data_IF_288075196103
#
_entry.id   IF_288075196103
#
_cell.length_a   1.000
_cell.length_b   1.000
_cell.length_c   1.000
_cell.angle_alpha   90.00
_cell.angle_beta   90.00
_cell.angle_gamma   90.00
#
_symmetry.space_group_name_H-M   'P 1'
#
loop_
_entity.id
_entity.type
_entity.pdbx_description
1 polymer ?
#
# COMPACT_ATOMS: atom_id res chain seq x y z
N UNK A 1 -15.67 -15.35 -7.29
CA UNK A 1 -14.16 -15.00 -5.74
C UNK A 1 -12.89 -16.38 -5.75
N UNK A 2 -11.60 -16.66 -6.17
CA UNK A 2 -11.45 -16.64 -5.55
C UNK A 2 -10.19 -16.90 -4.27
N UNK A 3 -9.82 -17.76 -3.50
CA UNK A 3 -9.04 -17.87 -2.35
C UNK A 3 -8.64 -19.32 -2.28
N UNK A 4 -7.04 -18.92 -1.72
CA UNK A 4 -6.34 -20.44 -1.16
C UNK A 4 -5.20 -19.66 -0.07
N UNK A 5 -4.83 -20.85 0.62
CA UNK A 5 -4.13 -20.49 2.19
C UNK A 5 -2.84 -20.93 1.40
N UNK A 6 -2.06 -20.24 1.58
CA UNK A 6 -0.48 -20.05 1.32
C UNK A 6 0.17 -21.41 1.59
N UNK A 7 -0.27 -22.01 2.53
CA UNK A 7 0.48 -23.06 2.96
C UNK A 7 -0.15 -24.09 2.15
N UNK A 8 -1.39 -24.09 1.44
CA UNK A 8 -2.12 -24.84 0.38
C UNK A 8 -1.40 -24.84 -1.14
N UNK A 9 -0.82 -24.09 -1.68
CA UNK A 9 0.07 -23.48 -2.43
C UNK A 9 1.68 -24.42 -2.60
N UNK A 10 1.44 -25.14 -3.35
CA UNK A 10 2.81 -26.30 -3.39
C UNK A 10 4.24 -25.46 -3.91
N UNK A 11 4.95 -26.11 -2.84
CA UNK A 11 6.34 -25.20 -3.10
C UNK A 11 7.37 -26.09 -4.16
N UNK A 12 7.86 -25.60 -4.93
CA UNK A 12 8.40 -25.73 -6.04
C UNK A 12 9.98 -25.49 -5.68
N UNK A 13 10.62 -26.13 -6.04
CA UNK A 13 12.30 -26.14 -6.01
C UNK A 13 12.68 -25.47 -7.09
N UNK A 14 13.41 -23.93 -7.17
CA UNK A 14 13.79 -23.30 -7.92
C UNK A 14 15.51 -23.25 -7.91
N UNK A 15 16.17 -22.55 -8.53
CA UNK A 15 17.78 -22.74 -8.96
C UNK A 15 18.26 -23.84 -8.27
N UNK A 16 18.10 -24.84 -8.89
CA UNK A 16 19.10 -25.98 -8.86
C UNK A 16 18.09 -26.41 -7.20
N UNK A 17 17.14 -26.22 -6.60
CA UNK A 17 16.95 -26.80 -5.34
C UNK A 17 17.05 -25.31 -3.84
N UNK A 18 18.01 -24.44 -4.64
CA UNK A 18 18.60 -23.38 -3.85
C UNK A 18 17.06 -22.41 -2.65
N UNK A 19 15.96 -22.59 -4.09
CA UNK A 19 15.00 -21.68 -3.40
C UNK A 19 13.40 -22.28 -3.84
N UNK A 20 12.74 -22.06 -2.66
CA UNK A 20 11.20 -23.04 -2.10
C UNK A 20 10.33 -21.72 -2.68
N UNK A 21 10.02 -21.61 -4.46
CA UNK A 21 9.22 -20.65 -5.11
C UNK A 21 7.60 -21.53 -4.71
N UNK A 22 6.62 -20.70 -3.98
CA UNK A 22 5.05 -20.83 -4.17
C UNK A 22 4.59 -19.80 -5.25
N UNK A 23 4.22 -20.27 -6.26
CA UNK A 23 3.78 -19.98 -7.52
C UNK A 23 1.97 -19.05 -7.38
N UNK A 24 2.22 -18.28 -6.50
CA UNK A 24 0.75 -17.59 -5.90
C UNK A 24 -0.12 -16.65 -7.02
N UNK A 25 0.69 -16.42 -7.54
CA UNK A 25 -0.47 -16.02 -9.37
C UNK A 25 -1.12 -16.97 -10.48
N UNK A 26 0.38 -17.93 -10.12
CA UNK A 26 -0.50 -19.47 -10.89
C UNK A 26 -1.78 -19.91 -10.43
N UNK A 27 -1.76 -19.99 -9.02
CA UNK A 27 -2.45 -20.40 -8.19
C UNK A 27 -4.51 -19.77 -8.44
N UNK A 28 -3.70 -18.40 -8.21
CA UNK A 28 -5.20 -17.72 -8.08
C UNK A 28 -5.29 -16.76 -9.78
N UNK A 29 -4.47 -17.13 -10.44
CA UNK A 29 -4.67 -16.55 -11.63
C UNK A 29 -4.73 -15.33 -11.83
N UNK A 30 -3.63 -14.58 -11.91
CA UNK A 30 -3.90 -12.82 -11.30
C UNK A 30 -2.20 -12.72 -12.51
N UNK A 31 -3.33 -12.05 -13.70
CA UNK A 31 -3.00 -11.40 -14.71
C UNK A 31 -2.40 -9.72 -14.53
N UNK A 32 -2.22 -9.18 -13.30
CA UNK A 32 -2.52 -7.73 -13.54
C UNK A 32 -1.26 -7.35 -12.98
N UNK A 33 -0.10 -8.17 -11.83
CA UNK A 33 0.56 -8.14 -11.40
C UNK A 33 1.34 -9.54 -10.77
N UNK A 34 2.69 -9.62 -10.91
CA UNK A 34 3.91 -10.74 -10.34
C UNK A 34 3.59 -10.51 -8.77
N UNK A 35 2.92 -11.89 -8.41
CA UNK A 35 2.68 -12.24 -6.98
C UNK A 35 3.47 -13.64 -6.56
N UNK A 36 4.20 -13.96 -5.74
CA UNK A 36 5.03 -15.11 -5.56
C UNK A 36 5.21 -15.12 -3.95
N UNK A 37 5.34 -16.34 -3.69
CA UNK A 37 6.28 -16.64 -1.75
C UNK A 37 7.35 -17.51 -2.21
N UNK A 38 7.56 -16.80 -0.90
CA UNK A 38 9.55 -18.38 -1.04
C UNK A 38 9.41 -18.75 0.08
N UNK A 39 9.51 -19.43 0.84
CA UNK A 39 10.06 -20.14 2.25
C UNK A 39 11.36 -20.83 2.32
N UNK A 40 11.79 -20.67 3.28
CA UNK A 40 13.05 -20.81 3.97
C UNK A 40 12.85 -21.87 5.41
N UNK A 41 13.26 -23.52 4.76
CA UNK A 41 13.15 -23.99 6.23
C UNK A 41 14.16 -24.05 7.16
N UNK A 42 15.89 -23.69 7.05
CA UNK A 42 16.74 -23.50 7.63
C UNK A 42 17.42 -22.24 7.43
N UNK A 43 17.92 -21.94 8.29
CA UNK A 43 18.64 -20.39 8.50
C UNK A 43 19.84 -20.68 7.35
N UNK A 44 19.84 -19.05 6.59
CA UNK A 44 20.57 -19.21 5.52
C UNK A 44 20.48 -19.67 4.04
N UNK A 45 19.20 -20.22 4.10
CA UNK A 45 18.49 -20.71 3.05
C UNK A 45 18.28 -19.11 2.09
N UNK A 46 18.13 -19.19 0.67
CA UNK A 46 17.69 -18.05 -0.28
C UNK A 46 15.91 -17.92 0.37
N UNK A 47 15.62 -16.81 0.41
CA UNK A 47 14.45 -16.59 0.09
C UNK A 47 13.99 -15.20 -0.93
N UNK A 48 15.15 -14.76 -1.42
CA UNK A 48 15.13 -14.00 -2.59
C UNK A 48 16.28 -14.24 -3.32
N UNK A 49 16.11 -14.25 -4.85
CA UNK A 49 17.30 -14.33 -5.64
C UNK A 49 18.24 -13.22 -5.66
N UNK A 50 19.41 -13.72 -6.15
CA UNK A 50 20.53 -12.63 -6.61
C UNK A 50 20.12 -11.89 -8.04
N UNK A 51 19.69 -11.19 -8.06
CA UNK A 51 19.04 -10.90 -9.10
C UNK A 51 18.77 -8.74 -9.12
N UNK A 52 18.92 -7.89 -10.19
CA UNK A 52 18.11 -7.00 -10.53
C UNK A 52 16.68 -7.35 -11.70
N UNK A 53 15.49 -6.41 -11.68
CA UNK A 53 14.37 -6.83 -11.77
C UNK A 53 14.18 -5.10 -13.02
N UNK A 54 13.53 -5.32 -13.92
CA UNK A 54 13.05 -4.12 -14.35
C UNK A 54 11.30 -3.63 -13.60
N UNK A 55 10.68 -4.57 -12.77
CA UNK A 55 9.90 -3.82 -11.81
C UNK A 55 10.27 -3.37 -10.93
N UNK A 56 9.38 -2.60 -10.45
CA UNK A 56 9.10 -2.39 -8.74
C UNK A 56 8.71 -3.59 -8.03
N UNK A 57 9.27 -3.82 -6.89
CA UNK A 57 8.94 -4.49 -6.08
C UNK A 57 8.93 -4.60 -4.65
N UNK A 58 7.92 -5.07 -4.16
CA UNK A 58 7.29 -5.54 -2.74
C UNK A 58 7.82 -6.31 -2.44
N UNK A 59 8.22 -6.84 -0.99
CA UNK A 59 8.82 -7.94 -0.53
C UNK A 59 8.11 -7.97 0.80
N UNK A 60 7.53 -8.37 1.14
CA UNK A 60 6.95 -8.65 2.66
C UNK A 60 7.01 -9.69 3.56
N UNK A 61 8.00 -9.82 4.45
CA UNK A 61 8.27 -11.12 5.35
C UNK A 61 7.31 -10.94 6.30
N UNK A 62 6.47 -12.78 6.04
CA UNK A 62 5.52 -13.04 6.67
C UNK A 62 5.42 -13.55 7.79
N UNK A 63 6.80 -14.35 7.95
CA UNK A 63 6.89 -15.38 9.33
C UNK A 63 8.15 -15.21 9.17
N UNK A 64 9.02 -15.48 10.49
CA UNK A 64 10.49 -15.54 10.80
C UNK A 64 11.43 -13.91 10.75
N UNK A 65 12.29 -14.28 10.16
CA UNK A 65 12.96 -12.69 9.82
C UNK A 65 13.78 -13.09 8.24
N UNK A 66 14.05 -12.29 7.42
CA UNK A 66 15.24 -12.60 6.47
C UNK A 66 15.96 -11.36 6.83
N UNK A 67 17.54 -11.17 5.96
CA UNK A 67 18.30 -10.69 5.79
C UNK A 67 18.37 -10.47 4.15
N UNK A 68 18.34 -9.28 4.02
CA UNK A 68 17.85 -8.67 2.60
C UNK A 68 19.56 -8.06 2.10
N UNK A 69 20.30 -7.73 1.31
CA UNK A 69 21.32 -6.80 0.51
C UNK A 69 20.78 -6.19 -0.52
N UNK A 70 21.58 -5.19 -0.70
CA UNK A 70 21.26 -4.37 -1.78
C UNK A 70 22.61 -3.61 -1.82
N UNK A 71 23.43 -3.60 -3.23
CA UNK A 71 24.43 -3.16 -3.15
C UNK A 71 25.43 -3.32 -2.20
N UNK A 72 25.73 -2.46 -1.11
CA UNK A 72 27.18 -2.24 -0.15
C UNK A 72 25.71 -1.98 1.59
N UNK A 73 24.48 -2.17 1.13
CA UNK A 73 23.81 -2.21 2.43
C UNK A 73 23.26 -3.63 2.56
N UNK A 74 23.21 -3.94 3.95
CA UNK A 74 22.49 -5.36 4.68
C UNK A 74 21.91 -4.78 5.76
N UNK A 75 20.58 -5.38 5.63
CA UNK A 75 19.64 -4.79 6.92
C UNK A 75 19.38 -6.24 7.57
N UNK A 76 18.60 -6.53 8.68
CA UNK A 76 17.56 -7.19 8.93
C UNK A 76 15.88 -7.09 9.15
N UNK A 77 15.17 -7.83 8.15
CA UNK A 77 13.82 -7.87 8.11
C UNK A 77 12.91 -9.04 8.89
N UNK A 78 12.45 -8.89 10.33
CA UNK A 78 11.80 -9.45 11.10
C UNK A 78 10.41 -9.34 10.67
N UNK A 79 9.58 -10.30 10.17
CA UNK A 79 8.01 -10.43 10.22
C UNK A 79 6.90 -9.58 10.42
N UNK A 80 6.47 -8.89 9.58
CA UNK A 80 5.98 -7.40 9.07
C UNK A 80 6.48 -6.33 8.57
N UNK A 81 7.95 -6.65 7.93
CA UNK A 81 8.63 -5.85 7.71
C UNK A 81 8.25 -6.03 6.08
N UNK A 82 7.94 -4.25 5.71
CA UNK A 82 8.03 -4.52 4.04
C UNK A 82 9.12 -3.86 3.63
N UNK A 83 9.84 -3.96 2.50
CA UNK A 83 10.95 -3.51 1.72
C UNK A 83 10.95 -3.47 0.37
N UNK A 84 10.73 -2.14 0.43
CA UNK A 84 10.27 -1.90 -1.67
C UNK A 84 11.70 -1.28 -2.30
N UNK A 85 11.87 -2.05 -3.32
CA UNK A 85 12.83 -1.75 -4.03
C UNK A 85 12.54 -1.40 -5.54
N UNK A 86 13.20 -0.30 -6.05
CA UNK A 86 12.89 0.53 -7.20
C UNK A 86 13.39 -0.58 -8.85
N UNK A 87 12.97 -0.48 -9.91
CA UNK A 87 13.49 -0.89 -10.86
C UNK A 87 14.67 -1.03 -10.93
N UNK A 88 15.21 -2.05 -11.58
CA UNK A 88 16.91 -2.06 -11.75
C UNK A 88 18.00 -2.13 -10.10
N UNK A 89 17.21 -1.90 -9.46
CA UNK A 89 17.88 -1.99 -7.54
C UNK A 89 18.51 -3.52 -7.59
N UNK A 90 19.31 -3.71 -7.14
CA UNK A 90 19.89 -5.20 -7.18
C UNK A 90 19.55 -5.86 -5.69
N UNK A 91 19.05 -6.99 -5.37
CA UNK A 91 18.70 -7.27 -4.71
C UNK A 91 19.01 -9.20 -3.43
N UNK A 92 19.32 -9.37 -2.92
CA UNK A 92 18.97 -10.55 -2.52
C UNK A 92 19.02 -10.66 -1.39
N UNK A 93 17.83 -11.66 -0.82
CA UNK A 93 17.75 -12.06 0.85
C UNK A 93 17.96 -13.42 1.04
N UNK A 94 18.33 -13.77 2.35
CA UNK A 94 18.34 -14.92 3.01
C UNK A 94 17.46 -15.38 4.04
N UNK A 95 17.09 -16.19 4.90
CA UNK A 95 16.63 -16.91 5.69
C UNK A 95 17.66 -16.12 6.89
N UNK A 96 17.24 -15.41 8.42
CA UNK A 96 17.95 -15.44 9.67
C UNK A 96 17.43 -15.95 10.14
N UNK A 97 15.96 -16.30 10.50
CA UNK A 97 15.41 -17.57 10.90
C UNK A 97 14.51 -18.81 10.26
N UNK A 98 14.90 -20.03 10.91
CA UNK A 98 13.83 -20.89 10.31
C UNK A 98 12.47 -20.86 10.28
N UNK A 99 12.15 -21.27 9.12
CA UNK A 99 10.43 -21.18 8.81
C UNK A 99 9.93 -19.55 8.06
N UNK A 100 11.43 -19.00 8.13
CA UNK A 100 11.14 -17.54 7.27
C UNK A 100 10.17 -17.66 6.09
N UNK A 101 9.58 -17.14 5.58
CA UNK A 101 8.47 -16.27 4.17
C UNK A 101 8.29 -14.84 3.82
N UNK A 102 8.65 -15.18 2.81
CA UNK A 102 8.42 -13.79 2.06
C UNK A 102 7.72 -13.55 0.94
N UNK A 103 6.77 -12.67 0.71
CA UNK A 103 5.55 -12.67 -0.16
C UNK A 103 6.55 -11.23 -1.05
N UNK A 104 6.51 -11.70 -2.31
CA UNK A 104 7.12 -11.03 -3.55
C UNK A 104 5.66 -10.48 -4.05
N UNK A 105 5.51 -8.91 -4.59
CA UNK A 105 4.57 -8.61 -5.64
C UNK A 105 5.16 -7.50 -6.45
N UNK A 106 5.46 -7.73 -7.48
CA UNK A 106 6.07 -6.71 -8.85
C UNK A 106 5.28 -6.64 -9.87
N UNK A 107 5.45 -5.48 -10.27
CA UNK A 107 4.32 -5.13 -11.37
C UNK A 107 5.26 -3.41 -12.05
N UNK A 108 5.31 -3.35 -13.72
CA UNK A 108 5.93 -2.04 -13.82
C UNK A 108 5.19 -1.07 -12.86
N UNK A 109 6.55 0.16 -12.67
CA UNK A 109 6.43 0.76 -12.14
C UNK A 109 5.68 2.09 -12.98
N UNK A 110 4.91 2.76 -12.31
CA UNK A 110 3.60 3.93 -12.90
C UNK A 110 2.49 3.65 -14.14
N UNK A 111 2.36 2.07 -13.55
CA UNK A 111 1.42 1.45 -14.22
C UNK A 111 -0.10 1.52 -12.99
N UNK A 112 0.16 1.61 -11.85
CA UNK A 112 -1.10 1.30 -10.81
C UNK A 112 -1.33 3.27 -10.94
N UNK A 113 -2.69 3.16 -11.41
CA UNK A 113 -3.57 4.65 -11.21
C UNK A 113 -3.95 4.40 -9.74
N UNK A 114 -3.85 5.30 -8.67
CA UNK A 114 -4.50 5.33 -7.61
C UNK A 114 -5.91 5.45 -7.43
N UNK A 115 -6.65 5.37 -6.92
CA UNK A 115 -7.92 5.95 -6.99
C UNK A 115 -8.50 7.06 -6.29
N UNK A 116 -9.31 7.90 -7.23
CA UNK A 116 -9.29 9.13 -5.60
C UNK A 116 -9.85 8.98 -4.93
N UNK A 117 -10.97 7.65 -4.33
CA UNK A 117 -10.98 7.47 -2.37
C UNK A 117 -9.60 7.33 -1.95
N UNK A 118 -9.09 7.38 -2.29
CA UNK A 118 -7.31 6.86 -1.34
C UNK A 118 -6.80 8.50 -0.56
N UNK A 119 -7.10 9.27 -1.92
CA UNK A 119 -6.81 10.93 -1.70
C UNK A 119 -7.61 11.03 -0.37
N UNK A 120 -9.14 11.05 -0.94
CA UNK A 120 -10.19 11.45 0.30
C UNK A 120 -10.15 10.83 1.70
N UNK A 121 -9.66 9.39 1.74
CA UNK A 121 -9.54 8.72 2.59
C UNK A 121 -8.71 9.11 3.76
N UNK A 122 -6.88 9.83 3.05
CA UNK A 122 -5.65 10.47 3.33
C UNK A 122 -6.16 11.03 4.58
N UNK A 123 -6.66 12.36 3.38
CA UNK A 123 -7.16 13.34 4.19
C UNK A 123 -8.16 13.43 5.20
N UNK A 124 -8.83 12.59 4.98
CA UNK A 124 -10.36 12.42 6.39
C UNK A 124 -9.15 11.56 7.65
N UNK A 125 -8.49 10.85 7.46
CA UNK A 125 -7.59 10.55 8.47
C UNK A 125 -6.81 11.78 8.90
N UNK A 126 -6.06 12.45 8.24
CA UNK A 126 -5.15 13.31 8.33
C UNK A 126 -5.60 14.41 9.60
N UNK A 127 -7.00 14.98 9.17
CA UNK A 127 -7.96 15.74 9.80
C UNK A 127 -8.01 15.30 10.96
N UNK A 128 -8.68 13.70 11.30
CA UNK A 128 -9.19 12.96 12.75
C UNK A 128 -7.75 12.88 13.59
N UNK A 129 -6.56 13.18 13.20
CA UNK A 129 -5.03 13.02 13.73
C UNK A 129 -4.96 14.70 14.28
N UNK A 130 -5.58 15.97 13.60
CA UNK A 130 -5.20 17.89 13.62
C UNK A 130 -3.84 17.77 12.72
N UNK A 131 -3.38 16.81 11.27
CA UNK A 131 -2.39 16.74 10.81
C UNK A 131 -2.89 18.06 9.35
N UNK A 132 -3.52 19.00 9.93
CA UNK A 132 -4.32 19.67 9.00
C UNK A 132 -3.14 20.25 7.41
N UNK A 133 -2.09 20.49 7.85
CA UNK A 133 -1.06 20.86 6.46
C UNK A 133 -0.82 19.75 5.68
N UNK A 134 -0.79 18.30 5.96
CA UNK A 134 -0.69 17.17 5.19
C UNK A 134 -2.35 16.49 4.65
N UNK A 135 -3.23 16.96 5.46
CA UNK A 135 -3.68 16.79 5.31
C UNK A 135 -4.55 17.42 4.04
N UNK A 136 -4.03 19.15 3.50
CA UNK A 136 -4.12 20.19 2.69
C UNK A 136 -3.20 19.22 1.27
N UNK A 137 -1.86 19.11 1.45
CA UNK A 137 -1.24 18.23 0.43
C UNK A 137 -1.78 17.46 -0.03
N UNK A 138 -2.12 15.85 0.89
CA UNK A 138 -3.11 14.98 0.18
C UNK A 138 -4.57 15.59 -0.85
N UNK A 139 -5.09 16.28 -0.56
CA UNK A 139 -6.31 17.25 -1.55
C UNK A 139 -5.72 17.41 -2.74
N UNK A 140 -4.79 18.05 -2.97
CA UNK A 140 -4.00 18.60 -3.67
C UNK A 140 -3.54 17.60 -4.75
N UNK A 141 -2.67 16.97 -3.91
CA UNK A 141 -2.46 15.89 -4.84
C UNK A 141 -3.65 14.76 -5.53
N UNK A 142 -4.28 15.08 -4.83
CA UNK A 142 -6.15 14.19 -5.72
C UNK A 142 -6.48 15.21 -6.18
N UNK A 143 -6.56 16.66 -6.38
CA UNK A 143 -6.99 17.41 -7.78
C UNK A 143 -6.28 17.73 -8.31
N UNK A 144 -4.70 16.96 -8.41
CA UNK A 144 -4.45 17.47 -9.93
C UNK A 144 -4.41 15.83 -10.52
N UNK A 145 -4.67 14.87 -9.79
CA UNK A 145 -5.04 13.80 -10.64
C UNK A 145 -6.73 14.03 -11.05
N UNK A 146 -7.65 13.80 -10.12
CA UNK A 146 -8.99 14.26 -10.25
C UNK A 146 -9.67 15.32 -9.99
N UNK A 147 -9.59 15.97 -11.08
CA UNK A 147 -10.08 17.37 -10.69
C UNK A 147 -11.35 17.78 -10.44
N UNK A 148 -12.11 16.67 -10.99
CA UNK A 148 -13.62 16.40 -11.02
C UNK A 148 -13.53 15.92 -9.94
N UNK A 149 -13.47 15.41 -8.77
CA UNK A 149 -14.14 14.53 -7.71
C UNK A 149 -14.58 15.77 -6.59
N UNK A 150 -13.60 16.62 -6.71
CA UNK A 150 -13.93 18.03 -5.78
C UNK A 150 -13.41 17.98 -4.55
N UNK A 151 -13.11 17.15 -3.91
CA UNK A 151 -12.80 16.22 -2.77
C UNK A 151 -13.59 17.40 -1.17
N UNK A 152 -14.56 17.86 -2.04
CA UNK A 152 -15.43 18.68 -1.17
C UNK A 152 -15.98 18.68 0.03
N UNK A 153 -16.27 17.38 0.75
CA UNK A 153 -16.70 16.91 1.75
C UNK A 153 -15.45 16.65 3.05
N UNK A 154 -14.09 17.17 2.23
CA UNK A 154 -13.01 16.82 3.25
C UNK A 154 -12.17 18.09 3.25
N UNK A 155 -12.44 18.82 2.13
CA UNK A 155 -12.07 20.35 2.29
C UNK A 155 -13.41 20.68 2.87
N UNK A 156 -14.35 20.87 2.92
CA UNK A 156 -15.45 21.05 4.08
C UNK A 156 -15.03 21.33 5.49
N UNK A 157 -14.36 19.86 5.74
CA UNK A 157 -13.88 19.32 7.06
C UNK A 157 -12.42 20.59 7.60
N UNK A 158 -11.72 20.36 6.47
CA UNK A 158 -10.50 21.10 6.38
C UNK A 158 -10.73 21.94 6.99
N UNK A 159 -11.37 23.04 6.08
CA UNK A 159 -11.73 24.42 6.34
C UNK A 159 -12.12 24.81 7.33
N UNK A 160 -13.47 24.24 8.15
CA UNK A 160 -13.75 24.30 9.55
C UNK A 160 -12.68 24.11 10.68
N UNK A 161 -11.61 22.87 10.18
CA UNK A 161 -10.40 22.76 10.80
C UNK A 161 -9.50 24.02 11.47
N UNK A 162 -9.63 24.79 10.37
CA UNK A 162 -8.72 25.80 10.39
C UNK A 162 -9.60 27.18 11.08
N UNK A 163 -10.83 26.64 11.01
CA UNK A 163 -12.28 27.87 11.62
C UNK A 163 -12.51 29.11 10.32
N UNK A 164 -12.01 28.29 9.25
CA UNK A 164 -13.07 29.16 8.00
C UNK A 164 -14.21 28.58 7.63
N UNK A 165 -15.41 29.06 8.03
CA UNK A 165 -16.75 28.68 8.21
C UNK A 165 -17.54 28.89 6.68
N UNK A 166 -16.67 30.10 5.93
CA UNK A 166 -17.65 30.61 5.16
C UNK A 166 -17.02 29.37 3.88
N UNK A 167 -15.85 29.09 3.86
CA UNK A 167 -15.46 28.26 2.74
C UNK A 167 -15.82 26.61 3.03
N UNK A 168 -15.91 26.53 4.44
CA UNK A 168 -16.52 24.91 4.78
C UNK A 168 -18.38 25.04 4.73
N UNK A 169 -19.41 26.41 4.62
CA UNK A 169 -20.18 25.91 4.37
C UNK A 169 -20.32 25.88 2.74
N UNK A 170 -19.14 26.74 1.84
CA UNK A 170 -19.44 26.76 0.46
C UNK A 170 -19.12 24.91 0.11
N UNK A 171 -17.81 24.43 0.57
CA UNK A 171 -17.65 23.18 0.29
C UNK A 171 -18.56 22.20 0.58
N UNK A 172 -19.76 22.53 1.77
CA UNK A 172 -20.32 20.90 2.32
C UNK A 172 -21.52 21.34 1.42
N UNK A 173 -22.19 22.43 0.33
CA UNK A 173 -22.93 22.54 -0.10
C UNK A 173 -22.80 22.09 -1.33
N UNK A 174 -21.31 22.25 -2.16
CA UNK A 174 -21.16 21.60 -3.09
C UNK A 174 -21.21 20.00 -2.91
N UNK A 175 -20.94 19.53 -1.56
CA UNK A 175 -20.94 17.91 -1.03
C UNK A 175 -22.15 17.10 -1.26
N UNK A 176 -23.35 18.05 -0.55
CA UNK A 176 -24.84 17.62 -0.98
C UNK A 176 -25.11 18.11 -2.37
N UNK A 177 -25.01 18.78 -2.84
CA UNK A 177 -25.27 18.93 -4.06
C UNK A 177 -24.87 17.58 -5.22
N UNK A 178 -23.79 17.02 -4.78
CA UNK A 178 -23.03 15.56 -5.50
C UNK A 178 -23.85 14.83 -4.80
N UNK A 179 -24.23 14.61 -3.54
CA UNK A 179 -24.49 13.45 -2.60
C UNK A 179 -25.03 14.10 -1.50
N UNK A 180 -26.76 14.14 -1.48
CA UNK A 180 -27.94 14.18 -0.13
C UNK A 180 -27.04 13.89 0.76
N UNK A 181 -26.71 12.71 0.85
CA UNK A 181 -26.33 11.79 2.04
C UNK A 181 -25.34 12.33 3.06
N UNK A 182 -24.29 13.25 2.40
CA UNK A 182 -23.50 13.90 3.04
C UNK A 182 -23.89 14.67 3.99
N UNK A 183 -24.96 14.82 4.15
CA UNK A 183 -25.39 16.20 5.21
C UNK A 183 -25.46 15.45 6.23
N UNK A 184 -26.64 13.81 6.31
CA UNK A 184 -26.42 13.35 7.79
C UNK A 184 -24.91 13.00 8.12
N UNK A 185 -23.88 12.82 7.24
CA UNK A 185 -22.61 12.74 7.88
C UNK A 185 -22.16 13.96 8.27
N UNK A 186 -22.05 14.98 7.67
CA UNK A 186 -22.29 16.10 8.42
C UNK A 186 -23.12 16.20 9.90
N UNK A 187 -23.83 15.82 9.98
CA UNK A 187 -24.68 16.51 11.27
C UNK A 187 -24.32 15.65 12.38
N UNK A 188 -22.86 15.02 12.33
CA UNK A 188 -22.57 13.66 13.04
C UNK A 188 -21.02 14.28 13.51
N UNK A 189 -20.74 15.20 12.27
CA UNK A 189 -18.97 15.09 12.43
C UNK A 189 -18.49 16.24 13.19
N UNK A 190 -17.86 15.96 13.89
CA UNK A 190 -17.09 17.18 15.08
C UNK A 190 -17.09 18.68 14.53
N UNK A 191 -16.39 18.64 13.74
CA UNK A 191 -16.25 19.89 13.11
C UNK A 191 -17.40 20.75 12.16
N UNK A 192 -18.21 19.93 11.77
CA UNK A 192 -19.38 20.36 10.68
C UNK A 192 -20.91 20.42 11.38
N UNK A 193 -20.87 19.69 11.92
CA UNK A 193 -22.11 19.50 12.81
C UNK A 193 -23.05 21.38 13.49
N UNK A 194 -22.30 21.80 13.42
CA UNK A 194 -22.32 23.55 13.94
C UNK A 194 -23.03 24.04 12.41
N UNK A 195 -22.45 24.07 11.40
CA UNK A 195 -22.74 24.73 9.87
C UNK A 195 -24.28 24.41 9.50
#
# INVERSE_FOLDING_TARGET
MKRVHLNEVESLPALDGALQWKPVRHALGIDAFGINAYHAEEVGELVVEDHEDPHQELYVVLTGRAKFRSNDEEFDAPAGTLVLFEPDEHRVAYAAESGTTVLAVGAEAERFEPSAWEYGFRAAGLIDLGRFDEAGQAIEEGLDQYPDSGFNYVRARLAAAYGDLESAREHLHLAAAADPAVLQRARKDPLLRTL
#
